data_IF_050436274042
#
_entry.id   IF_050436274042
#
_cell.length_a   1.000
_cell.length_b   1.000
_cell.length_c   1.000
_cell.angle_alpha   90.00
_cell.angle_beta   90.00
_cell.angle_gamma   90.00
#
_symmetry.space_group_name_H-M   'P 1'
#
loop_
_entity.id
_entity.type
_entity.pdbx_description
1 polymer ?
#
# COMPACT_ATOMS: atom_id res chain seq x y z
N UNK A 1 -1.80 -6.70 -2.70
CA UNK A 1 -2.91 -5.59 -2.24
C UNK A 1 -1.25 -4.07 -2.96
N UNK A 2 -1.56 -3.03 -2.88
CA UNK A 2 0.10 -2.01 -2.77
C UNK A 2 0.29 -1.79 -1.57
N UNK A 3 1.54 -2.29 -1.83
CA UNK A 3 2.58 -2.08 -0.16
C UNK A 3 3.57 -1.18 -0.66
N UNK A 4 4.22 -0.46 1.00
CA UNK A 4 4.84 0.49 0.82
C UNK A 4 6.41 -0.35 0.12
N UNK A 5 7.07 0.92 -0.16
CA UNK A 5 8.47 0.42 -0.33
C UNK A 5 9.34 0.05 0.40
N UNK A 6 10.90 -0.73 0.40
CA UNK A 6 11.21 -0.73 0.91
C UNK A 6 12.55 0.42 0.91
N UNK A 7 12.76 1.03 0.18
CA UNK A 7 13.92 2.12 -0.18
C UNK A 7 14.01 3.02 0.40
N UNK A 8 15.27 3.50 1.25
CA UNK A 8 15.05 5.14 1.87
C UNK A 8 15.63 6.31 0.46
N UNK A 9 14.24 6.81 0.13
CA UNK A 9 14.03 7.63 -0.82
C UNK A 9 12.69 7.45 -1.90
N UNK A 10 12.42 6.23 -1.74
CA UNK A 10 11.01 5.96 -2.55
C UNK A 10 10.15 6.55 -1.69
N UNK A 11 9.75 6.96 -0.52
CA UNK A 11 8.71 7.58 0.43
C UNK A 11 8.74 9.02 0.10
N UNK A 12 10.02 9.93 -0.77
CA UNK A 12 10.09 10.96 -0.70
C UNK A 12 9.38 11.60 -2.26
N UNK A 13 9.69 10.34 -3.01
CA UNK A 13 9.09 10.23 -4.73
C UNK A 13 7.81 10.14 -4.24
N UNK A 14 7.01 8.77 -3.94
CA UNK A 14 6.03 8.99 -3.64
C UNK A 14 4.63 9.76 -2.93
N UNK A 15 5.46 10.73 -1.60
CA UNK A 15 5.53 11.36 -1.54
C UNK A 15 4.72 12.94 -2.58
N UNK A 16 5.85 13.29 -3.08
CA UNK A 16 6.36 14.18 -4.37
C UNK A 16 5.04 14.04 -5.66
N UNK A 17 5.41 12.63 -5.91
CA UNK A 17 4.09 12.07 -7.07
C UNK A 17 2.57 12.20 -6.34
N UNK A 18 2.25 11.92 -5.22
CA UNK A 18 1.12 12.13 -4.28
C UNK A 18 0.66 13.59 -4.46
N UNK A 19 1.70 14.35 -3.87
CA UNK A 19 1.41 15.47 -3.49
C UNK A 19 1.05 16.48 -5.14
N UNK A 20 1.63 16.17 -6.37
CA UNK A 20 1.37 16.67 -7.44
C UNK A 20 0.44 15.80 -8.31
N UNK A 21 0.38 14.74 -8.49
CA UNK A 21 0.10 14.14 -9.29
C UNK A 21 -1.84 13.80 -8.98
N UNK A 22 -2.18 13.26 -7.94
CA UNK A 22 -2.80 12.49 -7.31
C UNK A 22 -3.90 14.03 -7.43
N UNK A 23 -3.65 15.13 -6.93
CA UNK A 23 -4.66 16.37 -7.00
C UNK A 23 -5.10 17.15 -8.41
N UNK A 24 -4.42 16.75 -9.14
CA UNK A 24 -4.27 17.32 -11.03
C UNK A 24 -5.42 15.70 -11.34
N UNK A 25 -5.14 14.58 -11.60
CA UNK A 25 -5.57 13.40 -11.91
C UNK A 25 -6.90 13.32 -11.17
N UNK A 26 -7.46 13.79 -9.79
CA UNK A 26 -8.91 14.26 -9.06
C UNK A 26 -9.38 15.25 -9.78
N UNK A 27 -8.50 16.48 -10.63
CA UNK A 27 -9.49 17.58 -11.13
C UNK A 27 -9.65 17.26 -12.52
N UNK A 28 -9.01 16.15 -13.40
CA UNK A 28 -8.84 16.18 -14.73
C UNK A 28 -9.99 14.68 -15.08
N UNK A 29 -10.41 13.97 -13.90
CA UNK A 29 -11.37 12.64 -14.29
C UNK A 29 -12.45 12.46 -13.70
N UNK A 30 -12.41 12.61 -12.75
CA UNK A 30 -13.82 12.49 -12.13
C UNK A 30 -14.75 13.76 -11.44
N UNK A 31 -15.44 13.82 -11.58
CA UNK A 31 -16.69 14.33 -10.99
C UNK A 31 -16.91 13.54 -9.56
N UNK A 32 -16.12 12.55 -9.14
CA UNK A 32 -15.64 12.02 -7.59
C UNK A 32 -14.52 11.74 -7.27
N UNK A 33 -14.05 13.17 -6.39
CA UNK A 33 -12.85 13.77 -6.17
C UNK A 33 -13.07 12.97 -4.69
N UNK A 34 -13.96 12.45 -4.15
CA UNK A 34 -14.00 11.43 -2.74
C UNK A 34 -13.34 10.16 -2.46
N UNK A 35 -13.94 9.47 -4.07
CA UNK A 35 -12.99 7.91 -4.04
C UNK A 35 -11.76 8.06 -3.96
N UNK A 36 -11.20 9.04 -4.40
CA UNK A 36 -9.84 8.76 -4.87
C UNK A 36 -9.69 9.07 -3.41
N UNK A 37 -9.55 9.96 -2.89
CA UNK A 37 -9.30 11.02 -1.53
C UNK A 37 -9.03 9.65 -0.95
N UNK A 38 -10.22 9.08 -0.90
CA UNK A 38 -10.39 7.49 -0.15
C UNK A 38 -9.36 6.60 -0.04
N UNK A 39 -8.89 6.70 -1.59
CA UNK A 39 -7.72 5.75 -1.80
C UNK A 39 -6.55 5.97 -1.33
N UNK A 40 -5.99 7.07 -1.35
CA UNK A 40 -5.05 8.20 -1.31
C UNK A 40 -4.64 7.76 0.40
N UNK A 41 -5.89 8.29 1.35
CA UNK A 41 -5.64 7.88 2.49
C UNK A 41 -5.85 6.84 3.10
N UNK A 42 -6.25 5.59 2.21
CA UNK A 42 -6.33 3.80 2.72
C UNK A 42 -5.23 3.50 2.45
N UNK A 43 -3.98 4.31 1.36
CA UNK A 43 -2.72 3.53 1.00
C UNK A 43 -1.82 4.22 2.12
N UNK A 44 -2.38 5.35 2.80
CA UNK A 44 -1.61 5.60 3.71
C UNK A 44 -1.62 5.30 5.06
N UNK A 45 -2.96 4.88 5.26
CA UNK A 45 -2.88 4.12 6.65
C UNK A 45 -2.76 2.42 6.81
N UNK A 46 -2.84 1.83 5.26
CA UNK A 46 -2.17 0.67 5.53
C UNK A 46 -1.14 0.12 5.79
N UNK A 47 -0.85 -0.95 6.61
CA UNK A 47 -0.02 -1.44 7.31
C UNK A 47 1.57 -2.07 6.24
N UNK A 48 2.71 -1.40 6.63
CA UNK A 48 3.96 -2.09 5.87
C UNK A 48 4.07 -3.55 5.65
N UNK A 49 4.43 -4.37 5.01
CA UNK A 49 4.58 -5.48 4.29
C UNK A 49 4.73 -6.17 5.59
N UNK A 50 5.52 -5.86 6.50
CA UNK A 50 6.32 -6.58 8.11
C UNK A 50 5.06 -6.50 8.91
N UNK A 51 4.88 -5.42 8.76
CA UNK A 51 3.63 -4.95 9.88
C UNK A 51 2.26 -6.38 9.69
N UNK A 52 1.66 -6.07 8.47
CA UNK A 52 0.84 -6.82 7.87
C UNK A 52 1.14 -8.85 8.25
N UNK A 53 2.44 -8.88 8.14
CA UNK A 53 2.90 -10.38 8.38
C UNK A 53 2.71 -10.99 10.11
N UNK A 54 3.01 -10.12 10.63
CA UNK A 54 2.77 -9.93 11.97
C UNK A 54 1.44 -10.10 12.37
N UNK A 55 0.98 -9.50 11.76
CA UNK A 55 -0.87 -9.09 11.75
C UNK A 55 -0.99 -10.20 11.67
N UNK A 56 -0.89 -11.08 10.54
CA UNK A 56 -1.78 -12.51 9.98
C UNK A 56 -0.99 -13.23 11.14
N UNK A 57 0.50 -13.57 11.75
CA UNK A 57 1.09 -14.81 12.27
C UNK A 57 0.17 -14.25 13.66
N UNK A 58 0.06 -13.02 13.95
CA UNK A 58 -1.00 -13.10 15.06
C UNK A 58 -2.47 -13.33 15.70
N UNK A 59 -3.01 -13.42 14.47
CA UNK A 59 -4.50 -14.07 14.05
C UNK A 59 -4.41 -15.26 13.92
N UNK A 60 -3.14 -16.04 14.23
CA UNK A 60 -3.09 -17.46 14.31
C UNK A 60 -2.68 -18.39 12.87
N UNK A 61 -2.54 -17.59 11.99
CA UNK A 61 -1.97 -17.87 10.53
C UNK A 61 -0.73 -18.46 10.58
N UNK A 62 -0.41 -19.50 9.45
CA UNK A 62 0.96 -20.38 9.91
C UNK A 62 1.62 -20.29 8.39
N UNK A 63 2.94 -19.94 8.43
CA UNK A 63 3.35 -20.25 7.01
C UNK A 63 3.47 -18.80 6.02
N UNK A 64 3.03 -18.20 7.39
CA UNK A 64 2.91 -16.50 6.65
C UNK A 64 4.54 -15.76 5.94
N UNK A 65 4.13 -15.62 4.59
CA UNK A 65 5.26 -15.23 3.79
C UNK A 65 4.39 -13.69 3.00
N UNK A 66 5.31 -13.24 2.56
CA UNK A 66 5.07 -12.22 1.54
C UNK A 66 6.46 -12.32 0.11
N UNK A 67 5.48 -11.38 -0.79
CA UNK A 67 6.46 -11.27 -2.10
C UNK A 67 6.20 -9.91 -2.48
N UNK A 68 7.12 -9.10 -2.61
CA UNK A 68 7.12 -8.05 -3.36
C UNK A 68 6.76 -8.11 -4.89
N UNK A 69 5.96 -6.96 -5.54
CA UNK A 69 5.65 -7.17 -6.60
C UNK A 69 6.13 -5.99 -7.17
N UNK A 70 6.76 -5.41 -8.35
CA UNK A 70 6.66 -4.17 -8.92
C UNK A 70 7.83 -3.29 -7.88
N UNK A 71 8.87 -3.68 -7.58
CA UNK A 71 9.91 -3.06 -6.65
C UNK A 71 9.23 -2.73 -5.36
N UNK A 72 8.13 -3.23 -4.82
CA UNK A 72 7.33 -3.19 -3.61
C UNK A 72 6.00 -2.33 -3.62
N UNK A 73 6.10 -1.59 -4.90
CA UNK A 73 5.04 -1.06 -4.90
C UNK A 73 3.50 -1.97 -4.60
N UNK A 74 3.72 -2.89 -4.67
CA UNK A 74 2.73 -4.42 -4.27
C UNK A 74 2.95 -4.99 -3.32
N UNK A 75 2.64 -5.84 -2.27
CA UNK A 75 3.21 -7.02 -1.96
C UNK A 75 1.54 -8.03 -2.32
N UNK A 76 2.56 -9.44 -2.39
CA UNK A 76 1.50 -10.39 -2.12
C UNK A 76 1.60 -11.09 -0.55
N UNK A 77 0.48 -11.42 0.29
CA UNK A 77 0.74 -11.95 1.33
C UNK A 77 0.00 -12.89 1.43
N UNK A 78 0.39 -14.20 1.97
CA UNK A 78 -0.37 -15.36 1.87
C UNK A 78 0.46 -16.53 3.29
N UNK A 79 -0.13 -17.03 3.88
CA UNK A 79 -0.60 -17.43 5.32
C UNK A 79 -1.51 -19.03 5.12
N UNK A 80 -1.53 -19.73 5.72
CA UNK A 80 -2.33 -20.64 5.96
C UNK A 80 -3.27 -21.55 7.52
N UNK A 81 -3.97 -21.89 7.50
CA UNK A 81 -4.63 -22.32 8.76
C UNK A 81 -4.96 -23.92 8.37
N UNK A 82 -3.82 -24.64 9.76
CA UNK A 82 -4.07 -26.06 9.60
C UNK A 82 -5.04 -26.20 10.21
#
# INVERSE_FOLDING_TARGET
>A
EFSSPVVPGLKSLYDAYSFRVLPLLGKLVAGDAESYRYLAESIRRHPNQETLLEMMRTAGLEGCRYHNLSGGIVALHRGYKY
#
